data_IF_399438679167
#
_entry.id   IF_399438679167
#
_cell.length_a   1.000
_cell.length_b   1.000
_cell.length_c   1.000
_cell.angle_alpha   90.00
_cell.angle_beta   90.00
_cell.angle_gamma   90.00
#
_symmetry.space_group_name_H-M   'P 1'
#
loop_
_entity.id
_entity.type
_entity.pdbx_description
1 polymer ?
#
# COMPACT_ATOMS: atom_id res chain seq x y z
N UNK A 1 42.94 7.14 24.04
CA UNK A 1 42.96 7.09 22.78
C UNK A 1 41.71 5.86 22.66
N UNK A 2 40.74 5.71 22.32
CA UNK A 2 39.81 4.80 22.27
C UNK A 2 39.67 4.78 20.63
N UNK A 3 39.80 3.23 19.88
CA UNK A 3 39.50 3.20 18.70
C UNK A 3 38.24 3.10 19.27
N UNK A 4 37.51 3.75 18.26
CA UNK A 4 35.76 3.42 18.31
C UNK A 4 35.97 2.42 16.47
N UNK A 5 35.80 0.83 16.83
CA UNK A 5 35.70 0.40 15.35
C UNK A 5 34.23 0.61 14.85
N UNK A 6 34.31 1.07 13.76
CA UNK A 6 32.61 1.51 13.05
C UNK A 6 32.72 -0.21 13.05
N UNK A 7 31.83 -0.81 13.12
CA UNK A 7 31.50 -2.06 12.42
C UNK A 7 30.13 -1.72 11.10
N UNK A 8 30.53 -2.41 10.02
CA UNK A 8 29.56 -1.58 8.64
C UNK A 8 28.14 -2.68 8.88
N UNK A 9 27.29 -1.86 9.13
CA UNK A 9 25.87 -2.14 9.14
C UNK A 9 25.59 -2.52 7.95
N UNK A 10 25.07 -4.51 7.84
CA UNK A 10 24.56 -5.03 6.46
C UNK A 10 23.41 -4.18 5.97
N UNK A 11 23.34 -4.06 5.05
CA UNK A 11 22.08 -2.94 4.44
C UNK A 11 20.92 -4.41 4.83
N UNK A 12 20.27 -4.40 5.91
CA UNK A 12 19.03 -5.36 5.61
C UNK A 12 18.20 -4.90 4.55
N UNK A 13 17.98 -5.65 3.51
CA UNK A 13 16.88 -5.35 2.93
C UNK A 13 15.50 -5.80 2.83
N UNK A 14 14.76 -4.85 3.39
CA UNK A 14 13.29 -5.22 4.08
C UNK A 14 12.81 -6.29 3.14
N UNK A 15 11.96 -6.97 4.14
CA UNK A 15 11.16 -8.03 3.66
C UNK A 15 10.09 -7.57 2.84
N UNK A 16 9.51 -8.16 1.98
CA UNK A 16 8.14 -7.67 1.08
C UNK A 16 7.24 -7.18 1.92
N UNK A 17 6.98 -8.28 2.86
CA UNK A 17 5.97 -8.18 3.85
C UNK A 17 5.44 -6.47 4.77
N UNK A 18 7.30 -6.17 5.56
CA UNK A 18 7.49 -4.57 5.53
C UNK A 18 6.94 -3.38 4.99
N UNK A 19 7.59 -3.82 3.60
CA UNK A 19 7.14 -2.68 2.67
C UNK A 19 5.74 -2.62 2.79
N UNK A 20 4.95 -3.32 2.34
CA UNK A 20 3.50 -3.87 1.75
C UNK A 20 3.00 -2.93 3.30
N UNK A 21 3.36 -3.50 4.58
CA UNK A 21 2.70 -2.39 5.99
C UNK A 21 2.74 -1.57 5.96
N UNK A 22 3.81 -0.86 6.12
CA UNK A 22 4.12 0.22 5.76
C UNK A 22 3.35 1.13 4.92
N UNK A 23 3.56 0.48 3.81
CA UNK A 23 2.19 1.10 2.32
C UNK A 23 0.76 1.30 2.96
N UNK A 24 0.80 0.00 3.27
CA UNK A 24 -0.95 0.11 3.89
C UNK A 24 -1.59 0.99 4.86
N UNK A 25 -0.25 0.91 5.95
CA UNK A 25 -0.39 2.47 6.74
C UNK A 25 -0.21 3.51 6.27
N UNK A 26 0.97 4.04 5.52
CA UNK A 26 0.63 4.93 4.96
C UNK A 26 -0.49 5.58 4.22
N UNK A 27 -0.81 4.48 3.46
CA UNK A 27 -2.38 4.75 2.61
C UNK A 27 -3.37 5.05 3.33
N UNK A 28 -3.95 4.75 4.72
CA UNK A 28 -4.99 4.80 5.83
C UNK A 28 -4.67 5.68 6.32
N UNK A 29 -3.29 6.30 6.37
CA UNK A 29 -3.21 7.31 7.35
C UNK A 29 -3.09 8.90 6.27
N UNK A 30 -2.61 8.85 4.99
CA UNK A 30 -2.72 9.97 3.97
C UNK A 30 -4.13 10.48 3.57
N UNK A 31 -4.10 11.53 3.59
CA UNK A 31 -5.27 12.56 3.47
C UNK A 31 -5.67 11.77 2.15
N UNK A 32 -7.42 11.42 1.61
CA UNK A 32 -7.48 11.28 0.06
C UNK A 32 -7.06 12.50 -0.59
N UNK A 33 -6.41 12.34 -1.79
CA UNK A 33 -6.20 12.81 -2.98
C UNK A 33 -7.00 13.60 -3.38
N UNK A 34 -7.37 14.97 -3.59
CA UNK A 34 -8.37 16.03 -3.79
C UNK A 34 -8.19 16.34 -5.85
N UNK A 35 -9.33 16.49 -6.58
CA UNK A 35 -9.33 16.82 -7.50
C UNK A 35 -9.00 17.99 -7.74
N UNK A 36 -7.96 18.54 -7.29
CA UNK A 36 -7.48 20.31 -7.04
C UNK A 36 -6.05 20.50 -7.50
N UNK A 37 -5.49 21.62 -7.82
CA UNK A 37 -4.23 21.90 -8.12
C UNK A 37 -3.37 21.35 -8.88
N UNK A 38 -2.51 20.74 -9.08
CA UNK A 38 -1.11 20.60 -10.14
C UNK A 38 -1.64 19.34 -11.07
N UNK A 39 -1.64 19.12 -11.93
CA UNK A 39 -1.55 17.42 -12.99
C UNK A 39 -0.65 16.85 -12.15
N UNK A 40 0.16 16.55 -11.64
CA UNK A 40 0.98 15.61 -10.27
C UNK A 40 -0.44 15.00 -9.63
N UNK A 41 -1.35 16.20 -8.93
CA UNK A 41 -1.84 16.20 -7.73
C UNK A 41 -3.68 15.28 -8.51
N UNK A 42 -3.92 15.24 -10.26
CA UNK A 42 -4.87 15.21 -10.33
C UNK A 42 -4.81 13.52 -10.70
N UNK A 43 -3.20 13.30 -11.41
CA UNK A 43 -3.26 11.43 -11.37
C UNK A 43 -3.20 10.92 -10.35
N UNK A 44 -2.57 12.05 -9.21
CA UNK A 44 -2.94 10.63 -8.03
C UNK A 44 -4.18 10.90 -7.64
N UNK A 45 -5.18 11.54 -7.94
CA UNK A 45 -6.55 11.51 -7.36
C UNK A 45 -7.31 10.24 -8.32
N UNK A 46 -6.79 10.04 -9.59
CA UNK A 46 -7.14 9.65 -10.85
C UNK A 46 -6.73 7.85 -10.39
N UNK A 47 -5.76 7.95 -10.34
CA UNK A 47 -4.81 6.51 -9.81
C UNK A 47 -5.38 6.08 -7.92
N UNK A 48 -5.95 6.92 -7.14
CA UNK A 48 -6.65 6.21 -5.84
C UNK A 48 -7.85 5.70 -6.80
N UNK A 49 -8.83 6.48 -7.03
CA UNK A 49 -10.05 6.48 -7.74
C UNK A 49 -10.16 5.08 -8.37
N UNK A 50 -9.70 4.87 -9.40
CA UNK A 50 -9.61 3.74 -10.00
C UNK A 50 -9.09 2.73 -9.47
N UNK A 51 -7.74 2.67 -8.67
CA UNK A 51 -7.42 1.13 -7.80
C UNK A 51 -8.42 1.08 -6.88
N UNK A 52 -9.21 1.90 -6.27
CA UNK A 52 -10.09 1.89 -5.15
C UNK A 52 -11.02 1.14 -5.65
N UNK A 53 -11.74 1.49 -6.83
CA UNK A 53 -12.72 0.73 -7.27
C UNK A 53 -12.42 -0.13 -7.56
N UNK A 54 -11.45 -0.76 -8.55
CA UNK A 54 -10.46 -2.36 -8.55
C UNK A 54 -10.53 -3.41 -6.94
N UNK A 55 -10.09 -2.34 -6.39
CA UNK A 55 -9.58 -3.38 -5.39
C UNK A 55 -11.01 -3.46 -4.47
N UNK A 56 -12.02 -2.75 -4.16
CA UNK A 56 -13.47 -3.54 -4.14
C UNK A 56 -13.92 -4.11 -4.77
N UNK A 57 -13.96 -3.59 -6.27
CA UNK A 57 -14.72 -4.83 -7.03
C UNK A 57 -14.05 -6.66 -7.17
N UNK A 58 -12.67 -6.49 -6.73
CA UNK A 58 -11.89 -7.97 -6.32
C UNK A 58 -12.91 -8.47 -4.61
N UNK A 59 -12.11 -7.61 -3.98
CA UNK A 59 -12.85 -8.15 -2.31
C UNK A 59 -14.40 -8.35 -2.92
N UNK A 60 -15.33 -7.78 -3.38
CA UNK A 60 -16.81 -8.38 -3.65
C UNK A 60 -16.50 -9.55 -4.33
N UNK A 61 -15.93 -9.82 -5.58
CA UNK A 61 -15.96 -11.28 -6.59
C UNK A 61 -15.23 -12.08 -5.19
N UNK A 62 -14.10 -12.40 -4.35
CA UNK A 62 -13.90 -12.71 -3.63
C UNK A 62 -14.23 -13.43 -2.50
N UNK A 63 -15.14 -12.57 -2.24
CA UNK A 63 -16.70 -12.81 -0.75
C UNK A 63 -17.67 -13.63 -1.54
N UNK A 64 -17.87 -13.31 -2.56
CA UNK A 64 -18.83 -13.69 -3.06
C UNK A 64 -18.66 -15.69 -3.67
N UNK A 65 -17.45 -15.17 -4.05
CA UNK A 65 -17.05 -16.94 -4.73
C UNK A 65 -16.86 -17.90 -3.25
N UNK A 66 -15.89 -17.24 -2.15
CA UNK A 66 -15.97 -18.02 -0.91
C UNK A 66 -17.20 -18.22 -0.27
N UNK A 67 -18.45 -17.70 -0.46
CA UNK A 67 -19.99 -17.74 -0.22
C UNK A 67 -20.25 -18.82 -0.93
N UNK A 68 -19.76 -18.75 -2.32
CA UNK A 68 -20.62 -19.94 -2.80
C UNK A 68 -19.76 -20.98 -2.90
N UNK A 69 -18.65 -21.35 -2.51
CA UNK A 69 -17.37 -22.12 -2.32
C UNK A 69 -18.60 -22.85 -0.61
N UNK A 70 -18.63 -22.05 0.23
CA UNK A 70 -19.35 -22.34 1.41
C UNK A 70 -21.25 -23.07 1.34
N UNK A 71 -21.35 -22.74 0.67
CA UNK A 71 -22.81 -23.35 0.31
C UNK A 71 -23.07 -24.48 -0.20
N UNK A 72 -22.60 -24.59 -1.66
CA UNK A 72 -21.79 -25.82 -2.10
C UNK A 72 -21.64 -27.11 -1.69
#
# INVERSE_FOLDING_TARGET
>A
MSAVTLSPARPTTPALGMRLRRFVETVRWAPAPRFEGSVGRRLAFVGYLVGSMVAWALIGIGVSALLGALVA
#
